data_IF_831562138872
#
_entry.id   IF_831562138872
#
_cell.length_a   1.000
_cell.length_b   1.000
_cell.length_c   1.000
_cell.angle_alpha   90.00
_cell.angle_beta   90.00
_cell.angle_gamma   90.00
#
_symmetry.space_group_name_H-M   'P 1'
#
loop_
_entity.id
_entity.type
_entity.pdbx_description
1 polymer ?
#
# COMPACT_ATOMS: atom_id res chain seq x y z
N UNK A 1 -9.22 17.39 19.69
CA UNK A 1 -7.69 16.55 18.85
C UNK A 1 -7.84 16.19 17.30
N UNK A 2 -6.95 16.48 16.78
CA UNK A 2 -6.67 16.89 15.16
C UNK A 2 -5.85 15.33 15.16
N UNK A 3 -7.18 14.76 14.43
CA UNK A 3 -6.76 12.90 13.86
C UNK A 3 -6.37 13.14 12.14
N UNK A 4 -6.47 14.14 11.79
CA UNK A 4 -6.24 13.95 10.06
C UNK A 4 -4.92 15.40 10.14
N UNK A 5 -3.99 15.26 9.52
CA UNK A 5 -3.26 16.55 8.89
C UNK A 5 -3.25 16.21 7.73
N UNK A 6 -2.51 17.57 6.74
CA UNK A 6 -2.10 17.32 5.31
C UNK A 6 -0.83 18.36 5.65
N UNK A 7 -0.14 17.65 4.55
CA UNK A 7 1.29 18.56 4.29
C UNK A 7 0.84 18.93 3.09
N UNK A 8 0.40 20.55 2.62
CA UNK A 8 -0.02 20.92 1.85
C UNK A 8 0.90 21.77 0.66
N UNK A 9 1.48 20.99 -0.47
CA UNK A 9 2.18 21.47 -1.23
C UNK A 9 2.23 22.93 -1.64
N UNK A 10 1.28 23.90 -1.42
CA UNK A 10 1.83 25.18 -1.57
C UNK A 10 2.44 26.00 -0.73
N UNK A 11 2.90 25.23 0.13
CA UNK A 11 3.64 25.29 1.50
C UNK A 11 4.87 24.60 1.27
N UNK A 12 4.63 23.74 0.24
CA UNK A 12 6.02 22.63 0.60
C UNK A 12 6.23 22.51 -0.87
N UNK A 13 6.28 23.63 -1.78
CA UNK A 13 6.91 23.48 -3.14
C UNK A 13 8.35 22.21 -3.12
N UNK A 14 8.07 21.75 -4.67
CA UNK A 14 9.09 20.10 -4.53
C UNK A 14 9.14 19.49 -3.78
N UNK A 15 8.01 19.15 -2.67
CA UNK A 15 8.13 18.06 -1.95
C UNK A 15 9.19 16.82 -2.98
N UNK A 16 9.84 15.81 -2.26
CA UNK A 16 10.37 14.52 -2.50
C UNK A 16 10.15 13.38 -1.89
N UNK A 17 9.78 12.39 -2.06
CA UNK A 17 9.66 11.40 -1.17
C UNK A 17 10.86 10.69 -0.09
N UNK A 18 11.87 11.26 -0.36
CA UNK A 18 13.32 11.58 0.01
C UNK A 18 13.70 13.01 1.45
N UNK A 19 12.70 13.14 0.58
CA UNK A 19 12.79 14.66 1.80
C UNK A 19 12.70 15.01 3.50
N UNK A 20 12.96 15.48 3.99
CA UNK A 20 13.29 15.32 5.39
C UNK A 20 12.06 16.07 5.93
N UNK A 21 11.48 16.67 5.60
CA UNK A 21 10.41 17.35 6.11
C UNK A 21 9.21 16.33 6.49
N UNK A 22 8.98 14.92 5.16
CA UNK A 22 7.99 13.81 5.76
C UNK A 22 8.04 13.50 6.78
N UNK A 23 9.26 13.24 7.11
CA UNK A 23 9.89 12.43 8.31
C UNK A 23 9.67 13.71 9.77
N UNK A 24 9.97 14.84 9.47
CA UNK A 24 9.59 15.60 10.62
C UNK A 24 8.17 15.83 10.64
N UNK A 25 7.21 15.65 9.96
CA UNK A 25 5.74 15.51 9.85
C UNK A 25 5.44 14.66 10.40
N UNK A 26 5.95 13.25 10.06
CA UNK A 26 5.78 12.04 10.86
C UNK A 26 5.76 11.76 12.52
N UNK A 27 7.24 12.50 12.98
CA UNK A 27 8.02 12.77 13.96
C UNK A 27 6.71 13.80 15.25
N UNK A 28 6.56 14.88 14.46
CA UNK A 28 5.64 16.04 15.13
C UNK A 28 4.02 15.58 14.94
N UNK A 29 3.62 14.81 14.48
CA UNK A 29 2.21 14.51 14.26
C UNK A 29 2.41 13.01 14.96
N UNK A 30 3.03 12.24 14.97
CA UNK A 30 2.87 10.57 15.53
C UNK A 30 1.85 9.77 14.67
N UNK A 31 1.47 9.86 13.10
CA UNK A 31 0.48 9.49 12.76
C UNK A 31 0.71 7.56 13.23
N UNK A 32 -0.78 7.65 13.03
CA UNK A 32 -0.71 5.66 12.77
C UNK A 32 -0.85 5.08 11.10
N UNK A 33 -1.01 6.17 10.41
CA UNK A 33 -0.95 5.67 9.01
C UNK A 33 -0.80 7.16 8.60
N UNK A 34 0.45 6.61 7.63
CA UNK A 34 0.62 8.35 6.28
C UNK A 34 0.06 7.48 5.12
N UNK A 35 -0.28 8.42 4.44
CA UNK A 35 -0.94 8.14 3.20
C UNK A 35 -0.20 9.11 1.77
N UNK A 36 0.32 8.58 0.96
CA UNK A 36 0.93 9.35 -0.01
C UNK A 36 0.13 9.31 -0.86
N UNK A 37 -0.65 10.26 -1.59
CA UNK A 37 -1.17 10.20 -3.41
C UNK A 37 -1.14 11.37 -3.87
N UNK A 38 -0.64 11.04 -5.37
CA UNK A 38 -0.15 10.07 -5.63
C UNK A 38 1.26 9.66 -5.52
N UNK A 39 1.92 8.89 -5.75
CA UNK A 39 3.28 8.15 -5.43
C UNK A 39 3.95 8.88 -6.52
N UNK A 40 3.62 9.30 -7.72
CA UNK A 40 4.39 9.60 -8.96
C UNK A 40 4.37 11.02 -8.54
N UNK A 41 3.61 11.75 -8.09
CA UNK A 41 3.66 13.22 -7.63
C UNK A 41 5.33 13.67 -7.25
N UNK A 42 5.35 12.66 -6.39
CA UNK A 42 6.98 12.89 -5.26
C UNK A 42 7.91 12.49 -5.93
N UNK A 43 8.49 11.35 -6.77
CA UNK A 43 8.91 10.78 -7.36
C UNK A 43 10.51 11.54 -8.25
N UNK A 44 10.13 12.53 -8.19
CA UNK A 44 10.87 13.90 -8.51
C UNK A 44 10.93 13.52 -10.17
N UNK A 45 12.46 14.01 -10.86
CA UNK A 45 11.92 14.10 -12.46
C UNK A 45 11.88 12.42 -12.51
N UNK A 46 11.17 11.96 -13.47
CA UNK A 46 10.96 11.12 -14.64
C UNK A 46 12.66 9.84 -14.91
N UNK A 47 13.24 10.79 -15.26
CA UNK A 47 15.22 10.40 -15.49
C UNK A 47 15.45 9.39 -14.43
N UNK A 48 14.90 9.66 -12.99
CA UNK A 48 15.21 9.55 -11.88
C UNK A 48 15.10 8.28 -11.05
N UNK A 49 14.02 7.58 -11.50
CA UNK A 49 13.33 6.36 -11.51
C UNK A 49 13.53 4.89 -11.98
N UNK A 50 14.55 5.49 -13.44
CA UNK A 50 15.32 4.70 -14.12
C UNK A 50 16.47 4.27 -13.50
N UNK A 51 17.31 5.35 -12.91
CA UNK A 51 18.60 4.95 -12.28
C UNK A 51 17.67 3.51 -11.39
N UNK A 52 18.58 1.89 -11.93
CA UNK A 52 18.40 1.25 -10.90
C UNK A 52 18.82 1.16 -9.66
N UNK A 53 17.69 1.08 -8.49
CA UNK A 53 17.74 1.27 -7.06
C UNK A 53 17.88 2.69 -6.55
N UNK A 54 17.38 3.26 -6.84
CA UNK A 54 16.72 4.93 -6.69
C UNK A 54 15.47 4.52 -5.61
N UNK A 55 14.42 3.86 -6.46
CA UNK A 55 13.59 3.47 -6.05
C UNK A 55 13.60 2.45 -5.00
N UNK A 56 14.32 1.58 -4.94
CA UNK A 56 14.83 0.34 -3.91
C UNK A 56 15.16 1.51 -2.87
N UNK A 57 15.92 2.36 -2.79
CA UNK A 57 16.70 3.26 -1.59
C UNK A 57 15.78 3.94 -1.42
N UNK A 58 14.86 4.60 -1.90
CA UNK A 58 13.19 5.66 -1.28
C UNK A 58 12.79 4.25 -0.28
N UNK A 59 12.18 3.24 -1.28
CA UNK A 59 11.36 2.07 -0.02
C UNK A 59 12.11 2.09 1.14
N UNK A 60 13.27 1.49 0.81
CA UNK A 60 13.83 1.32 2.18
C UNK A 60 14.33 2.43 3.23
N UNK A 61 14.21 3.71 2.65
CA UNK A 61 13.74 4.96 3.98
C UNK A 61 12.59 4.66 4.30
N UNK A 62 11.34 5.09 3.40
CA UNK A 62 10.12 4.39 4.46
C UNK A 62 9.74 3.80 4.58
N UNK A 63 10.13 2.27 4.50
CA UNK A 63 10.54 1.47 5.45
C UNK A 63 11.04 1.20 7.03
N UNK A 64 12.25 2.19 6.88
CA UNK A 64 12.40 2.57 8.33
C UNK A 64 11.93 3.66 9.12
N UNK A 65 11.29 4.65 7.98
CA UNK A 65 10.45 5.25 8.79
C UNK A 65 9.22 4.64 9.46
N UNK A 66 8.46 4.02 8.65
CA UNK A 66 7.32 3.08 9.30
C UNK A 66 7.34 2.09 10.38
N UNK A 67 8.99 1.48 10.75
CA UNK A 67 9.13 0.34 11.47
C UNK A 67 9.42 1.43 12.90
N UNK A 68 10.26 2.98 12.52
CA UNK A 68 10.63 3.32 13.69
C UNK A 68 9.96 4.47 14.22
N UNK A 69 8.92 4.54 13.68
CA UNK A 69 7.84 5.23 14.18
C UNK A 69 6.44 4.73 14.55
N UNK A 70 6.28 3.10 14.20
CA UNK A 70 5.02 2.65 14.87
C UNK A 70 3.96 3.12 13.65
N UNK A 71 3.96 3.24 12.47
CA UNK A 71 3.13 3.49 11.67
C UNK A 71 3.24 2.69 10.09
N UNK A 72 1.96 2.69 9.89
CA UNK A 72 1.72 2.22 8.59
C UNK A 72 1.84 3.63 7.23
N UNK A 73 2.72 2.91 5.98
CA UNK A 73 2.30 3.66 4.82
C UNK A 73 2.01 3.18 3.72
N UNK A 74 0.77 3.61 3.09
CA UNK A 74 0.50 3.47 1.82
C UNK A 74 0.66 4.54 0.81
N UNK A 75 1.08 3.90 0.19
CA UNK A 75 1.81 4.69 -1.65
C UNK A 75 0.58 4.33 -2.71
N UNK A 76 -0.26 5.64 -2.59
CA UNK A 76 -1.06 5.83 -4.06
C UNK A 76 -0.75 5.30 -5.34
N UNK A 77 -0.16 4.63 -6.68
CA UNK A 77 -0.46 4.57 -7.52
C UNK A 77 -0.89 5.05 -8.41
N UNK A 78 -1.21 5.49 -9.35
CA UNK A 78 -2.30 5.64 -10.73
C UNK A 78 -1.13 4.90 -11.71
N UNK A 79 -2.25 3.69 -12.90
CA UNK A 79 -1.89 3.09 -13.29
C UNK A 79 -1.90 3.58 -15.10
N UNK A 80 -0.82 3.62 -15.43
CA UNK A 80 -1.03 4.46 -16.97
C UNK A 80 -2.06 3.44 -17.75
N UNK A 81 -2.94 3.89 -18.79
CA UNK A 81 -4.27 3.80 -19.80
C UNK A 81 -3.20 3.24 -20.91
N UNK A 82 -1.79 3.37 -20.65
CA UNK A 82 -1.23 2.76 -21.98
C UNK A 82 -1.78 1.39 -22.75
N UNK A 83 -2.38 0.61 -23.70
CA UNK A 83 -2.76 -0.38 -24.17
C UNK A 83 -1.91 -1.21 -24.57
N UNK A 84 -1.34 -2.49 -23.64
CA UNK A 84 -0.41 -3.51 -24.16
C UNK A 84 0.18 -4.14 -23.25
N UNK A 85 0.31 -3.22 -22.06
CA UNK A 85 1.55 -3.01 -21.47
C UNK A 85 1.05 -4.67 -19.95
N UNK A 86 1.42 -5.89 -20.70
CA UNK A 86 1.17 -6.77 -20.09
C UNK A 86 2.06 -6.48 -18.82
N UNK A 87 1.95 -6.05 -17.90
CA UNK A 87 2.59 -6.39 -16.79
C UNK A 87 2.17 -4.85 -15.41
N UNK A 88 1.77 -5.08 -14.60
CA UNK A 88 1.10 -3.94 -13.64
C UNK A 88 2.74 -3.34 -12.89
N UNK A 89 4.04 -4.12 -12.86
CA UNK A 89 5.09 -3.53 -12.60
C UNK A 89 5.16 -2.03 -13.28
N UNK A 90 5.09 -2.27 -14.67
CA UNK A 90 5.53 -1.17 -15.38
C UNK A 90 5.14 0.24 -15.18
N UNK A 91 3.79 0.35 -15.07
CA UNK A 91 2.51 1.56 -14.56
C UNK A 91 3.23 2.09 -13.74
N UNK A 92 3.80 1.32 -12.55
CA UNK A 92 4.18 2.43 -10.84
C UNK A 92 5.72 3.11 -11.58
N UNK A 93 6.08 2.80 -12.29
CA UNK A 93 7.37 3.44 -12.91
C UNK A 93 8.39 2.86 -12.77
N UNK A 94 8.31 1.66 -11.60
CA UNK A 94 9.26 0.52 -11.58
C UNK A 94 9.52 -0.30 -10.77
N UNK A 95 9.45 -1.55 -11.09
CA UNK A 95 9.42 -2.64 -10.67
C UNK A 95 10.07 -2.84 -9.04
N UNK A 96 10.75 -1.99 -8.59
CA UNK A 96 11.70 -2.19 -7.61
C UNK A 96 10.62 -1.42 -6.41
N UNK A 97 9.96 -0.43 -6.64
CA UNK A 97 8.51 0.06 -5.88
C UNK A 97 7.58 -1.36 -5.44
N UNK A 98 7.06 -2.25 -6.53
CA UNK A 98 6.16 -2.68 -5.89
C UNK A 98 7.11 -4.27 -5.26
N UNK A 99 8.27 -4.73 -6.21
CA UNK A 99 8.98 -5.47 -5.24
C UNK A 99 9.58 -5.46 -4.00
N UNK A 100 9.69 -4.00 -3.44
CA UNK A 100 9.63 -3.54 -1.78
C UNK A 100 8.77 -3.55 -1.01
N UNK A 101 7.86 -3.30 -1.37
CA UNK A 101 6.13 -3.13 -0.64
C UNK A 101 6.16 -4.68 -0.52
N UNK A 102 5.26 -4.52 1.23
CA UNK A 102 5.02 -5.50 2.09
C UNK A 102 3.37 -6.22 1.15
N UNK A 103 2.69 -5.28 1.18
CA UNK A 103 2.09 -5.62 0.50
C UNK A 103 1.44 -4.85 -0.61
N UNK A 104 0.41 -5.63 -2.19
CA UNK A 104 0.51 -4.69 -3.17
C UNK A 104 -1.13 -4.74 -3.08
N UNK A 105 -2.21 -4.08 -3.31
CA UNK A 105 -3.46 -3.81 -3.93
C UNK A 105 -3.57 -3.52 -5.14
N UNK A 106 -4.35 -4.02 -6.19
CA UNK A 106 -4.85 -3.37 -7.40
C UNK A 106 -6.32 -3.56 -7.17
N UNK A 107 -6.20 -2.29 -7.49
CA UNK A 107 -8.04 -1.94 -7.41
C UNK A 107 -8.63 -1.33 -9.26
N UNK A 108 -9.45 -2.48 -9.62
CA UNK A 108 -10.02 -2.17 -10.95
C UNK A 108 -11.52 -2.03 -10.89
N UNK A 109 -11.93 -1.36 -12.56
CA UNK A 109 -13.47 -1.47 -12.34
C UNK A 109 -13.65 -3.05 -12.80
N UNK A 110 -15.39 -3.80 -12.19
CA UNK A 110 -15.71 -4.34 -12.85
C UNK A 110 -15.99 -4.13 -14.58
N UNK A 111 -16.34 -5.08 -15.18
CA UNK A 111 -16.45 -4.56 -16.25
C UNK A 111 -17.76 -4.78 -16.58
N UNK A 112 -18.53 -5.46 -15.85
CA UNK A 112 -20.04 -6.14 -16.44
C UNK A 112 -20.68 -5.18 -15.37
N UNK A 113 -20.19 -4.13 -14.13
CA UNK A 113 -21.08 -2.95 -13.70
C UNK A 113 -19.96 -2.26 -13.02
N UNK A 114 -20.10 -0.57 -14.09
CA UNK A 114 -19.62 0.37 -13.83
C UNK A 114 -19.17 1.10 -11.80
N UNK A 115 -20.45 0.98 -11.42
CA UNK A 115 -20.36 1.37 -10.04
C UNK A 115 -18.86 0.47 -8.84
N UNK A 116 -18.99 -0.76 -9.36
CA UNK A 116 -18.44 -2.00 -8.54
C UNK A 116 -17.02 -1.51 -9.09
N UNK A 117 -16.14 -1.83 -8.18
CA UNK A 117 -14.74 -2.22 -7.82
C UNK A 117 -13.89 -3.05 -7.39
N UNK A 118 -13.09 -3.78 -7.68
CA UNK A 118 -12.56 -4.90 -7.25
C UNK A 118 -11.16 -4.90 -6.53
N UNK A 119 -10.78 -5.33 -5.29
CA UNK A 119 -9.82 -5.06 -5.10
C UNK A 119 -9.23 -6.63 -4.97
N UNK A 120 -7.99 -6.15 -5.70
CA UNK A 120 -7.04 -7.88 -5.65
C UNK A 120 -5.80 -7.47 -4.80
N UNK A 121 -5.56 -8.24 -4.18
CA UNK A 121 -4.40 -9.05 -3.20
C UNK A 121 -3.06 -9.50 -4.22
N UNK A 122 -2.19 -8.35 -4.92
CA UNK A 122 -1.45 -9.43 -5.56
C UNK A 122 -0.08 -9.57 -5.34
N UNK A 123 0.35 -9.04 -3.46
CA UNK A 123 1.40 -9.78 -3.37
C UNK A 123 1.19 -9.23 -1.72
N UNK A 124 1.80 -10.02 -0.88
CA UNK A 124 1.21 -10.28 0.84
C UNK A 124 2.54 -10.90 1.03
N UNK A 125 3.30 -10.13 1.66
CA UNK A 125 5.06 -11.15 2.32
C UNK A 125 4.80 -11.41 3.34
N UNK A 126 3.56 -11.27 3.99
CA UNK A 126 3.27 -11.63 5.63
C UNK A 126 2.28 -13.25 5.93
N UNK A 127 1.19 -12.83 4.67
CA UNK A 127 0.39 -14.09 4.63
C UNK A 127 0.26 -14.44 3.64
N UNK A 128 -0.84 -15.45 3.32
CA UNK A 128 -1.42 -16.11 2.19
C UNK A 128 -1.98 -14.44 1.13
N UNK A 129 -2.11 -14.94 0.07
CA UNK A 129 -2.74 -13.88 -0.45
C UNK A 129 -4.50 -13.81 -0.04
N UNK A 130 -4.92 -12.53 0.20
CA UNK A 130 -6.96 -12.85 0.64
C UNK A 130 -7.37 -12.68 -0.95
N UNK A 131 -8.41 -13.55 -0.44
CA UNK A 131 -9.77 -13.40 -1.84
C UNK A 131 -10.03 -11.70 -2.05
N UNK A 132 -10.43 -11.85 -3.04
CA UNK A 132 -11.02 -10.44 -3.78
C UNK A 132 -11.84 -10.23 -2.78
N UNK A 133 -12.03 -8.28 -2.85
CA UNK A 133 -12.55 -7.46 -2.45
C UNK A 133 -13.50 -6.86 -3.41
N UNK A 134 -14.83 -6.59 -3.39
CA UNK A 134 -15.77 -5.69 -3.72
C UNK A 134 -16.03 -4.59 -3.49
N UNK A 135 -16.58 -3.67 -3.66
CA UNK A 135 -17.14 -2.61 -2.95
C UNK A 135 -17.81 -1.43 -4.34
N UNK A 136 -18.89 -0.66 -3.83
CA UNK A 136 -19.66 0.17 -4.92
C UNK A 136 -19.04 1.54 -4.49
N UNK A 137 -18.96 2.47 -5.53
CA UNK A 137 -19.02 4.11 -5.73
C UNK A 137 -20.19 4.18 -6.70
N UNK A 138 -21.09 5.02 -6.04
CA UNK A 138 -22.51 5.42 -7.22
C UNK A 138 -22.86 6.93 -6.10
N UNK A 139 -23.33 7.47 -7.43
CA UNK A 139 -23.70 8.81 -6.48
C UNK A 139 -25.15 9.33 -5.51
N UNK A 140 -26.05 8.52 -5.77
CA UNK A 140 -27.35 7.82 -4.82
C UNK A 140 -26.56 7.54 -3.30
N UNK A 141 -25.93 5.97 -3.27
CA UNK A 141 -25.67 5.35 -2.19
C UNK A 141 -24.17 5.17 -1.30
N UNK A 142 -23.46 6.55 -2.33
CA UNK A 142 -21.97 6.53 -1.65
C UNK A 142 -20.86 5.33 -2.05
N UNK A 143 -20.25 5.08 -0.85
CA UNK A 143 -19.45 4.04 -0.61
C UNK A 143 -20.13 3.28 0.16
N UNK A 144 -20.24 1.59 -0.46
CA UNK A 144 -20.77 0.42 0.44
C UNK A 144 -19.77 -0.85 -0.21
N UNK A 145 -19.23 -1.70 1.01
CA UNK A 145 -18.43 -2.82 1.02
C UNK A 145 -19.60 -3.79 -0.08
N UNK A 146 -19.16 -4.30 -0.82
CA UNK A 146 -19.72 -5.47 -1.33
C UNK A 146 -19.26 -7.15 -0.85
N UNK A 147 -20.20 -7.64 -0.03
CA UNK A 147 -19.58 -9.11 0.19
C UNK A 147 -17.97 -9.36 0.98
N UNK A 148 -17.90 -8.42 1.94
CA UNK A 148 -16.98 -8.98 3.04
C UNK A 148 -17.29 -9.98 3.79
N UNK A 149 -17.28 -10.84 3.10
CA UNK A 149 -17.00 -12.10 4.25
C UNK A 149 -15.86 -12.08 5.29
N UNK A 150 -16.30 -11.41 6.48
CA UNK A 150 -15.31 -11.61 7.20
C UNK A 150 -14.79 -12.89 7.47
N UNK A 151 -13.59 -13.72 6.83
CA UNK A 151 -12.92 -14.59 7.26
C UNK A 151 -12.85 -14.46 8.66
N UNK A 152 -13.12 -15.22 9.87
CA UNK A 152 -13.17 -14.84 10.99
C UNK A 152 -12.08 -16.09 11.29
N UNK A 153 -11.31 -15.47 11.86
CA UNK A 153 -9.67 -16.22 11.96
C UNK A 153 -10.38 -17.13 12.87
N UNK A 154 -10.73 -18.79 12.39
CA UNK A 154 -10.74 -19.48 13.44
C UNK A 154 -9.18 -19.71 14.27
N UNK A 155 -9.41 -19.22 14.96
CA UNK A 155 -8.21 -19.41 15.46
C UNK A 155 -7.98 -21.14 15.86
N UNK A 156 -6.83 -20.99 14.94
CA UNK A 156 -6.28 -22.17 15.18
C UNK A 156 -5.87 -23.02 16.66
N UNK A 157 -6.43 -23.49 16.94
CA UNK A 157 -6.42 -24.26 18.68
C UNK A 157 -4.77 -24.71 18.28
N UNK A 158 -3.95 -24.21 19.14
CA UNK A 158 -2.26 -24.53 18.96
C UNK A 158 -2.56 -25.85 18.85
N UNK A 159 -1.70 -27.27 17.45
CA UNK A 159 -1.48 -28.46 17.96
C UNK A 159 -1.17 -28.46 19.09
N UNK A 160 -2.12 -29.96 19.38
CA UNK A 160 -1.84 -30.34 21.16
C UNK A 160 0.22 -30.70 20.96
N UNK A 161 0.76 -30.34 21.74
CA UNK A 161 2.25 -30.80 22.31
C UNK A 161 2.22 -31.89 21.70
N UNK A 162 3.34 -32.77 21.10
CA UNK A 162 3.61 -34.06 21.04
C UNK A 162 4.01 -34.57 22.34
N UNK A 163 3.75 -35.44 22.52
CA UNK A 163 3.86 -35.98 24.16
C UNK A 163 4.97 -37.08 23.78
N UNK A 164 6.07 -36.15 24.19
CA UNK A 164 7.07 -36.87 24.49
C UNK A 164 7.41 -38.61 25.09
N UNK A 165 7.28 -39.77 24.60
CA UNK A 165 7.01 -40.70 25.51
C UNK A 165 8.37 -41.02 26.22
N UNK A 166 8.15 -40.72 27.15
CA UNK A 166 9.33 -40.91 28.39
C UNK A 166 9.64 -42.69 28.43
N UNK A 167 9.98 -43.51 28.16
CA UNK A 167 10.14 -44.73 28.29
C UNK A 167 11.72 -45.05 27.91
N UNK A 168 12.85 -45.72 28.86
CA UNK A 168 13.90 -46.64 29.52
C UNK A 168 14.96 -45.37 29.11
#
# INVERSE_FOLDING_TARGET
CRKIAFINEEVYNGLTLDDERIRQAIIEFRPRLVVIDPIQAYLGSDSDLQIAGRARKLMRRLGMWAAGYDCAIVLIGHLNKKEGSKGLYRSLGSIDVVAAARSVLQVERDTENPDIRIVHQIKNSLAPTAEDIRFSISADKGFRWLECRPQLFEKQQPDAEPKFDTEQ
#
